data_IF_355344589402
#
_entry.id   IF_355344589402
#
_cell.length_a   1.000
_cell.length_b   1.000
_cell.length_c   1.000
_cell.angle_alpha   90.00
_cell.angle_beta   90.00
_cell.angle_gamma   90.00
#
_symmetry.space_group_name_H-M   'P 1'
#
loop_
_entity.id
_entity.type
_entity.pdbx_description
1 polymer ?
#
# COMPACT_ATOMS: atom_id res chain seq x y z
N UNK A 1 1.79 16.06 -19.16
CA UNK A 1 1.90 14.57 -19.43
C UNK A 1 2.64 14.22 -17.59
N UNK A 2 1.59 14.51 -16.70
CA UNK A 2 2.11 14.17 -15.55
C UNK A 2 2.43 12.55 -15.35
N UNK A 3 3.22 11.76 -15.67
CA UNK A 3 3.24 10.19 -15.42
C UNK A 3 2.74 9.67 -14.05
N UNK A 4 1.79 9.15 -13.44
CA UNK A 4 1.70 8.81 -12.63
C UNK A 4 2.52 7.49 -11.63
N UNK A 5 3.39 8.56 -11.38
CA UNK A 5 4.26 7.80 -10.45
C UNK A 5 4.01 7.40 -8.87
N UNK A 6 3.77 5.64 -9.34
CA UNK A 6 3.64 5.35 -8.02
C UNK A 6 4.83 4.20 -7.45
N UNK A 7 5.32 4.66 -6.07
CA UNK A 7 5.90 4.33 -5.45
C UNK A 7 5.37 3.13 -4.72
N UNK A 8 6.13 1.78 -4.84
CA UNK A 8 5.72 0.41 -4.25
C UNK A 8 6.53 0.30 -2.89
N UNK A 9 5.25 0.46 -1.71
CA UNK A 9 5.76 0.47 -0.63
C UNK A 9 6.26 -0.78 0.22
N UNK A 10 5.04 -1.70 -0.11
CA UNK A 10 5.04 -3.40 0.46
C UNK A 10 4.60 -4.54 -0.60
N UNK A 11 4.90 -5.45 -0.78
CA UNK A 11 4.27 -6.95 -1.43
C UNK A 11 4.22 -7.99 0.18
N UNK A 12 3.08 -8.31 -0.03
CA UNK A 12 2.76 -8.87 1.22
C UNK A 12 3.04 -8.43 2.76
N UNK A 13 4.02 -8.99 3.39
CA UNK A 13 4.38 -8.88 4.86
C UNK A 13 5.81 -7.78 4.26
N UNK A 14 6.06 -7.80 3.06
CA UNK A 14 7.49 -7.85 2.80
C UNK A 14 7.60 -6.37 2.54
N UNK A 15 7.88 -5.03 3.25
CA UNK A 15 8.24 -3.88 2.83
C UNK A 15 9.37 -3.62 2.16
N UNK A 16 8.99 -3.11 0.92
CA UNK A 16 9.99 -3.04 -0.03
C UNK A 16 10.80 -1.30 0.04
N UNK A 17 10.16 -0.43 0.75
CA UNK A 17 10.66 0.81 0.83
C UNK A 17 11.60 1.37 1.76
N UNK A 18 12.70 1.97 1.61
CA UNK A 18 13.51 2.41 2.60
C UNK A 18 12.90 3.60 4.22
N UNK A 19 11.87 3.38 4.27
CA UNK A 19 11.06 4.42 5.01
C UNK A 19 10.46 3.24 6.41
N UNK A 20 11.90 3.46 6.97
CA UNK A 20 11.66 2.66 8.10
C UNK A 20 10.75 2.66 9.18
N UNK A 21 9.58 3.96 9.19
CA UNK A 21 8.22 3.89 9.60
C UNK A 21 7.10 3.43 8.89
N UNK A 22 7.45 2.69 7.62
CA UNK A 22 6.44 1.88 6.84
C UNK A 22 6.49 0.42 7.72
N UNK A 23 5.63 0.12 8.39
CA UNK A 23 5.05 -1.45 8.55
C UNK A 23 4.19 -2.29 8.02
N UNK A 24 4.06 -3.80 7.93
CA UNK A 24 2.81 -4.38 7.54
C UNK A 24 2.51 -4.94 8.54
N UNK A 25 0.90 -5.61 8.30
CA UNK A 25 0.54 -6.52 9.74
C UNK A 25 -0.31 -7.59 8.61
N UNK A 26 -0.07 -8.13 9.08
CA UNK A 26 -1.58 -9.47 8.87
C UNK A 26 -1.92 -9.67 9.92
N UNK A 27 -3.61 -9.05 9.75
CA UNK A 27 -4.64 -8.82 10.70
C UNK A 27 -5.60 -10.15 10.65
N UNK A 28 -5.95 -10.93 10.03
CA UNK A 28 -6.85 -12.17 9.44
C UNK A 28 -6.67 -12.82 8.21
N UNK A 29 -6.90 -14.05 7.27
CA UNK A 29 -6.02 -14.48 6.55
C UNK A 29 -6.32 -14.00 5.01
N UNK A 30 -7.07 -12.83 5.32
CA UNK A 30 -7.12 -11.79 4.09
C UNK A 30 -6.52 -10.66 4.43
N UNK A 31 -6.59 -9.77 5.78
CA UNK A 31 -6.60 -8.72 5.76
C UNK A 31 -5.11 -8.51 5.76
N UNK A 32 -4.88 -7.18 5.07
CA UNK A 32 -3.21 -6.80 4.98
C UNK A 32 -3.33 -5.37 5.40
N UNK A 33 -2.83 -4.92 6.02
CA UNK A 33 -2.49 -3.44 6.70
C UNK A 33 -1.50 -3.14 6.35
N UNK A 34 -1.23 -1.54 5.72
CA UNK A 34 -0.22 -0.76 5.90
C UNK A 34 -0.48 0.26 7.02
N UNK A 35 1.15 0.21 8.01
CA UNK A 35 0.86 1.39 8.76
C UNK A 35 2.25 2.62 8.63
N UNK A 36 1.98 3.44 8.92
CA UNK A 36 3.22 4.64 9.40
C UNK A 36 3.25 4.52 10.93
N UNK A 37 4.54 4.88 10.76
CA UNK A 37 4.74 5.75 12.85
C UNK A 37 4.94 6.71 12.27
N UNK A 38 4.66 7.26 13.34
CA UNK A 38 5.10 9.37 13.33
C UNK A 38 4.18 9.92 12.14
N UNK A 39 3.09 9.60 11.64
CA UNK A 39 2.74 10.43 10.64
C UNK A 39 3.06 12.01 9.98
N UNK A 40 3.64 12.87 9.33
CA UNK A 40 4.27 13.76 9.51
C UNK A 40 3.34 13.90 7.69
N UNK A 41 3.22 15.53 7.71
CA UNK A 41 2.78 16.04 6.43
C UNK A 41 3.24 15.66 5.08
N UNK A 42 4.47 15.25 5.25
CA UNK A 42 5.50 14.09 3.86
C UNK A 42 4.40 12.94 3.68
N UNK A 43 3.65 12.40 4.26
CA UNK A 43 3.06 10.95 4.47
C UNK A 43 1.35 11.46 3.75
N UNK A 44 1.02 12.89 3.24
CA UNK A 44 -0.11 12.88 2.63
C UNK A 44 0.28 12.71 1.51
N UNK A 45 -1.00 12.34 0.98
CA UNK A 45 -1.10 11.86 -0.20
C UNK A 45 -2.14 10.46 -0.46
N UNK A 46 -2.42 9.98 -2.05
CA UNK A 46 -2.86 8.65 -2.31
C UNK A 46 -2.08 7.40 -1.77
N UNK A 47 -2.88 6.62 -1.31
CA UNK A 47 -2.64 5.02 -1.03
C UNK A 47 -3.12 4.15 -1.66
N UNK A 48 -2.52 3.34 -2.53
CA UNK A 48 -3.05 2.11 -3.07
C UNK A 48 -3.37 1.25 -3.05
N UNK A 49 -4.11 -0.22 -3.00
CA UNK A 49 -3.62 -1.51 -2.71
C UNK A 49 -3.92 -1.67 -3.65
N UNK A 50 -3.30 -2.91 -4.51
CA UNK A 50 -3.10 -3.27 -6.11
C UNK A 50 -2.82 -4.94 -5.52
N UNK A 51 -4.31 -5.28 -6.01
CA UNK A 51 -3.67 -6.97 -6.66
C UNK A 51 -3.97 -7.39 -7.93
N UNK A 52 -2.45 -7.81 -7.50
CA UNK A 52 -2.00 -8.33 -8.87
C UNK A 52 -2.77 -9.49 -9.21
N UNK A 53 -4.15 -9.09 -9.57
CA UNK A 53 -4.50 -10.71 -10.61
C UNK A 53 -4.30 -10.39 -11.81
N UNK A 54 -5.10 -11.46 -12.98
CA UNK A 54 -5.15 -10.93 -14.54
C UNK A 54 -6.83 -11.10 -14.68
N UNK A 55 -7.24 -9.76 -14.49
CA UNK A 55 -6.87 -8.32 -14.77
C UNK A 55 -6.32 -7.94 -13.90
N UNK A 56 -5.75 -7.27 -13.20
CA UNK A 56 -5.62 -6.02 -12.25
C UNK A 56 -6.41 -5.50 -11.82
N UNK A 57 -6.38 -5.64 -10.39
CA UNK A 57 -8.11 -5.06 -9.34
C UNK A 57 -6.98 -3.52 -8.79
N UNK A 58 -7.44 -2.42 -8.48
CA UNK A 58 -6.55 -1.58 -7.68
C UNK A 58 -7.40 -0.67 -6.79
N UNK A 59 -7.75 -0.15 -5.59
CA UNK A 59 -8.37 0.73 -5.15
C UNK A 59 -7.86 1.88 -4.59
N UNK A 60 -8.18 2.94 -4.78
CA UNK A 60 -7.40 4.29 -4.22
C UNK A 60 -8.03 4.61 -2.70
N UNK A 61 -7.23 4.98 -1.86
CA UNK A 61 -7.55 5.45 -0.56
C UNK A 61 -6.66 6.81 -0.70
N UNK A 62 -7.20 7.51 0.15
CA UNK A 62 -6.78 9.02 1.04
C UNK A 62 -6.51 8.77 2.27
N UNK A 63 -6.01 7.62 3.28
CA UNK A 63 -5.36 7.07 4.23
C UNK A 63 -4.71 5.89 4.06
N UNK A 64 -4.01 5.70 5.09
CA UNK A 64 -3.29 4.43 5.46
C UNK A 64 -4.90 3.36 5.51
N UNK A 65 -4.76 2.03 5.32
CA UNK A 65 -6.28 2.14 5.33
C UNK A 65 -5.94 -0.02 5.46
N UNK A 66 -6.82 -0.46 5.83
CA UNK A 66 -6.71 -1.98 6.19
C UNK A 66 -7.38 -2.69 5.17
N UNK A 67 -7.25 -3.54 4.18
CA UNK A 67 -7.67 -4.03 3.12
C UNK A 67 -8.06 -5.85 3.31
N UNK A 68 -8.56 -5.85 3.75
CA UNK A 68 -9.18 -7.03 3.34
C UNK A 68 -9.49 -7.95 1.98
N UNK A 69 -8.19 -8.70 1.36
CA UNK A 69 -8.03 -9.59 0.34
C UNK A 69 -7.38 -10.84 0.40
N UNK A 70 -8.64 -11.69 -0.42
CA UNK A 70 -8.32 -12.78 -0.32
C UNK A 70 -7.12 -13.38 -1.17
N UNK A 71 -5.78 -14.30 -0.81
CA UNK A 71 -5.00 -15.29 -1.17
C UNK A 71 -4.01 -14.68 -2.17
N UNK A 72 -3.92 -13.30 -2.69
CA UNK A 72 -3.77 -13.12 -3.79
C UNK A 72 -2.43 -12.09 -3.87
N UNK A 73 -1.73 -11.71 -4.78
CA UNK A 73 -0.25 -10.47 -4.32
C UNK A 73 -0.56 -9.47 -4.30
N UNK A 74 -0.72 -8.82 -2.93
CA UNK A 74 -1.35 -7.34 -3.02
C UNK A 74 0.00 -6.45 -2.83
N UNK A 75 0.05 -5.35 -3.43
CA UNK A 75 1.07 -4.37 -4.06
C UNK A 75 0.23 -3.47 -2.65
N UNK A 76 1.51 -2.66 -2.12
CA UNK A 76 0.95 -1.10 -1.38
C UNK A 76 1.67 0.22 -2.19
N UNK A 77 0.94 0.44 -2.60
CA UNK A 77 1.51 2.31 -3.49
C UNK A 77 1.90 3.41 -2.74
N UNK A 78 2.43 4.49 -3.31
CA UNK A 78 1.93 5.44 -2.58
C UNK A 78 2.37 6.64 -3.58
N UNK A 79 1.23 7.31 -3.95
CA UNK A 79 1.13 8.49 -5.10
C UNK A 79 2.49 9.26 -5.00
N UNK A 80 3.21 9.91 -5.59
CA UNK A 80 4.77 10.37 -6.02
C UNK A 80 3.99 11.34 -6.72
N UNK A 81 4.21 12.85 -6.30
CA UNK A 81 3.31 13.93 -6.62
C UNK A 81 4.89 14.74 -7.26
#
# INVERSE_FOLDING_TARGET
LKADTKAIQAIHEHVITHNSRVTVSHADQNTWNLHIKSVTEEDRGGYMCQLNTDPMKSQLFHQISSQKIPHQMLLFQKEVQ
#
